data_IF_416820081746
#
_entry.id   IF_416820081746
#
_cell.length_a   1.000
_cell.length_b   1.000
_cell.length_c   1.000
_cell.angle_alpha   90.00
_cell.angle_beta   90.00
_cell.angle_gamma   90.00
#
_symmetry.space_group_name_H-M   'P 1'
#
loop_
_entity.id
_entity.type
_entity.pdbx_description
1 polymer ?
#
# COMPACT_ATOMS: atom_id res chain seq x y z
N UNK A 1 -4.62 -27.88 8.52
CA UNK A 1 -3.44 -27.13 8.25
C UNK A 1 -3.42 -26.20 9.24
N UNK A 2 -1.94 -26.24 10.19
CA UNK A 2 -1.84 -25.16 11.22
C UNK A 2 -1.50 -23.98 10.58
N UNK A 3 -2.28 -23.10 11.04
CA UNK A 3 -2.17 -21.74 11.16
C UNK A 3 -0.15 -20.76 10.96
N UNK A 4 -0.13 -20.86 9.95
CA UNK A 4 0.93 -20.07 9.96
C UNK A 4 1.01 -18.45 10.00
N UNK A 5 0.72 -18.23 11.40
CA UNK A 5 0.94 -16.77 11.86
C UNK A 5 1.94 -16.63 12.78
N UNK A 6 2.79 -15.61 12.76
CA UNK A 6 4.10 -14.99 13.74
C UNK A 6 3.53 -13.93 14.44
N UNK A 7 3.60 -13.92 15.83
CA UNK A 7 3.30 -13.02 16.55
C UNK A 7 4.54 -11.75 16.34
N UNK A 8 3.81 -10.42 16.05
CA UNK A 8 4.76 -9.54 16.05
C UNK A 8 4.30 -8.36 17.63
N UNK A 9 4.73 -7.84 18.05
CA UNK A 9 4.78 -6.73 19.32
C UNK A 9 5.86 -5.21 18.82
N UNK A 10 4.77 -4.45 19.17
CA UNK A 10 5.25 -2.84 18.66
C UNK A 10 5.07 -2.37 20.16
N UNK A 11 5.27 -1.52 20.57
CA UNK A 11 4.79 -0.38 21.50
C UNK A 11 4.49 0.90 20.56
N UNK A 12 3.69 1.80 21.41
CA UNK A 12 2.36 2.61 20.49
C UNK A 12 2.80 3.50 21.27
N UNK A 13 2.36 5.35 21.29
CA UNK A 13 1.65 5.94 21.88
C UNK A 13 0.27 5.64 22.24
N UNK A 14 0.21 6.20 23.64
CA UNK A 14 -1.48 5.66 24.28
C UNK A 14 -2.45 6.42 23.60
N UNK A 15 -2.36 7.08 22.84
CA UNK A 15 -2.96 7.88 22.10
C UNK A 15 -3.81 6.80 20.49
N UNK A 16 -2.61 6.61 19.70
CA UNK A 16 -2.77 5.75 18.67
C UNK A 16 -2.82 4.53 19.06
N UNK A 17 -3.12 3.57 20.00
CA UNK A 17 -3.71 2.37 20.99
C UNK A 17 -4.64 2.48 20.73
N UNK A 18 -5.56 3.77 21.32
CA UNK A 18 -6.82 4.26 21.30
C UNK A 18 -7.29 4.10 19.91
N UNK A 19 -6.76 4.83 19.04
CA UNK A 19 -7.46 4.66 18.37
C UNK A 19 -7.18 3.66 17.43
N UNK A 20 -6.13 3.26 17.07
CA UNK A 20 -6.37 1.87 16.36
C UNK A 20 -7.26 0.81 16.96
N UNK A 21 -8.00 0.97 18.17
CA UNK A 21 -8.77 -0.08 18.81
C UNK A 21 -10.57 0.98 18.13
N UNK A 22 -10.19 1.85 18.41
CA UNK A 22 -12.02 2.50 17.81
C UNK A 22 -11.93 2.04 16.50
N UNK A 23 -10.96 2.17 15.62
CA UNK A 23 -11.15 2.29 14.14
C UNK A 23 -11.25 0.66 13.68
N UNK A 24 -10.39 -0.53 14.65
CA UNK A 24 -11.13 -1.65 13.78
C UNK A 24 -12.34 -1.78 14.09
N UNK A 25 -12.82 -1.08 15.92
CA UNK A 25 -14.03 -1.63 16.02
C UNK A 25 -15.27 -0.57 14.83
N UNK A 26 -14.82 0.04 15.00
CA UNK A 26 -16.01 0.93 13.48
C UNK A 26 -16.08 -0.09 12.30
N UNK A 27 -14.84 -0.39 12.06
CA UNK A 27 -14.52 -1.99 10.60
C UNK A 27 -15.27 -3.26 10.85
N UNK A 28 -15.64 -3.44 12.30
CA UNK A 28 -15.64 -4.83 12.48
C UNK A 28 -14.43 -5.26 12.38
N UNK A 29 -13.39 -5.22 12.48
CA UNK A 29 -12.36 -5.97 12.42
C UNK A 29 -11.35 -6.12 14.07
N UNK A 30 -10.88 -7.21 13.53
CA UNK A 30 -9.60 -7.19 14.58
C UNK A 30 -8.23 -6.68 14.76
N UNK A 31 -7.89 -5.72 15.42
CA UNK A 31 -6.76 -4.54 15.33
C UNK A 31 -5.77 -5.26 14.65
N UNK A 32 -5.33 -6.72 14.71
CA UNK A 32 -4.45 -7.62 13.72
C UNK A 32 -4.98 -7.35 12.49
N UNK A 33 -6.39 -7.46 12.06
CA UNK A 33 -6.39 -7.39 10.64
C UNK A 33 -6.16 -5.86 9.69
N UNK A 34 -7.06 -4.79 11.08
CA UNK A 34 -6.29 -3.60 10.58
C UNK A 34 -5.05 -3.20 10.42
N UNK A 35 -4.22 -3.33 10.97
CA UNK A 35 -3.31 -3.29 10.87
C UNK A 35 -2.22 -3.98 9.41
N UNK A 36 -2.57 -4.86 9.00
CA UNK A 36 -2.54 -6.13 8.47
C UNK A 36 -2.73 -5.18 7.01
N UNK A 37 -3.75 -4.64 6.81
CA UNK A 37 -4.61 -3.87 6.15
C UNK A 37 -3.63 -2.28 5.63
N UNK A 38 -3.70 -1.51 6.59
CA UNK A 38 -2.54 -0.29 6.75
C UNK A 38 -1.49 -0.71 5.75
N UNK A 39 -0.47 -2.13 6.52
CA UNK A 39 0.72 -2.29 5.86
C UNK A 39 0.76 -2.54 4.53
N UNK A 40 -0.18 -3.48 4.43
CA UNK A 40 -0.79 -3.56 2.88
C UNK A 40 -0.61 -2.38 2.07
N UNK A 41 -1.56 -1.44 2.72
CA UNK A 41 -1.80 -0.09 1.85
C UNK A 41 -0.81 0.70 1.88
N UNK A 42 0.21 0.91 3.18
CA UNK A 42 1.37 1.27 3.12
C UNK A 42 2.52 1.05 1.51
N UNK A 43 2.43 -0.23 1.41
CA UNK A 43 3.40 -0.93 0.46
C UNK A 43 2.77 -1.03 -0.77
N UNK A 44 1.40 -0.85 -0.94
CA UNK A 44 1.00 -0.66 -2.32
C UNK A 44 1.30 0.98 -2.68
N UNK A 45 0.95 2.18 -1.71
CA UNK A 45 1.46 3.61 -1.85
C UNK A 45 2.53 3.31 -2.42
N UNK A 46 3.73 2.54 -1.73
CA UNK A 46 5.27 2.95 -1.68
C UNK A 46 5.43 1.84 -3.06
N UNK A 47 5.13 1.00 -3.58
CA UNK A 47 5.07 0.35 -4.43
C UNK A 47 4.66 1.20 -5.81
N UNK A 48 3.46 2.07 -5.93
CA UNK A 48 3.41 2.41 -6.76
C UNK A 48 3.89 3.64 -6.85
N UNK A 49 4.31 4.83 -6.26
CA UNK A 49 5.31 5.44 -6.17
C UNK A 49 6.80 5.20 -7.24
N UNK A 50 7.51 4.15 -6.63
CA UNK A 50 8.41 3.41 -7.77
C UNK A 50 8.20 3.48 -8.95
N UNK A 51 6.68 2.77 -9.13
CA UNK A 51 6.59 2.48 -10.51
C UNK A 51 5.80 3.39 -11.44
N UNK A 52 5.43 4.51 -11.04
CA UNK A 52 5.05 6.30 -11.34
C UNK A 52 6.91 6.64 -12.12
N UNK A 53 7.57 6.55 -10.86
CA UNK A 53 9.03 7.27 -11.06
C UNK A 53 9.94 6.69 -12.53
N UNK A 54 10.14 5.38 -12.30
CA UNK A 54 10.15 4.56 -13.72
C UNK A 54 9.64 5.18 -14.88
N UNK A 55 7.93 4.93 -14.77
CA UNK A 55 6.95 5.30 -15.77
C UNK A 55 7.57 6.62 -16.33
N UNK A 56 7.81 7.38 -15.65
CA UNK A 56 8.07 8.63 -15.88
C UNK A 56 9.11 9.18 -16.69
N UNK A 57 10.76 8.64 -16.14
CA UNK A 57 11.62 8.20 -17.24
C UNK A 57 11.80 7.40 -18.18
N UNK A 58 11.08 6.47 -18.35
CA UNK A 58 10.11 5.91 -19.75
C UNK A 58 9.88 6.47 -20.71
N UNK A 59 8.92 7.13 -20.40
CA UNK A 59 8.17 7.90 -21.02
C UNK A 59 8.75 9.14 -21.99
N UNK A 60 9.81 10.00 -20.83
CA UNK A 60 10.32 10.61 -21.33
C UNK A 60 11.58 10.22 -22.01
N UNK A 61 12.31 9.36 -22.25
CA UNK A 61 13.06 8.96 -22.75
C UNK A 61 12.38 8.10 -24.29
N UNK A 62 10.88 7.74 -24.51
CA UNK A 62 10.38 7.44 -25.41
C UNK A 62 9.83 8.88 -26.45
N UNK A 63 10.19 9.94 -25.59
CA UNK A 63 9.05 11.26 -25.90
C UNK A 63 7.59 10.88 -25.66
N UNK A 64 7.03 9.71 -24.85
CA UNK A 64 5.36 9.31 -24.77
C UNK A 64 4.87 10.47 -23.63
N UNK A 65 3.75 11.19 -24.65
CA UNK A 65 3.05 12.41 -23.77
C UNK A 65 1.89 11.61 -23.48
N UNK A 66 1.40 10.60 -24.27
CA UNK A 66 -0.44 11.22 -23.87
C UNK A 66 -0.72 9.32 -24.06
N UNK A 67 -1.16 9.10 -23.87
CA UNK A 67 -1.66 7.60 -23.88
C UNK A 67 -1.96 7.14 -24.74
N UNK A 68 -2.46 7.71 -25.69
CA UNK A 68 -2.51 7.46 -28.23
C UNK A 68 -1.09 6.93 -28.00
N UNK A 69 0.07 7.64 -27.27
CA UNK A 69 1.50 7.62 -27.69
C UNK A 69 1.57 5.78 -26.70
N UNK A 70 1.14 5.53 -26.11
CA UNK A 70 1.57 4.61 -24.96
C UNK A 70 0.81 3.35 -26.16
N UNK A 71 -0.13 3.44 -26.77
CA UNK A 71 -0.82 2.10 -27.15
C UNK A 71 -0.42 2.15 -28.31
N UNK A 72 0.44 3.10 -29.18
CA UNK A 72 0.67 3.41 -30.62
C UNK A 72 1.93 2.09 -30.28
N UNK A 73 2.98 2.71 -29.10
CA UNK A 73 4.04 1.63 -28.85
C UNK A 73 3.71 0.60 -28.56
N UNK A 74 2.82 -0.06 -27.97
CA UNK A 74 3.09 -0.76 -27.06
C UNK A 74 1.55 -1.80 -27.37
N UNK A 75 0.82 -1.47 -28.60
CA UNK A 75 -0.26 -2.10 -28.84
C UNK A 75 -0.45 -3.21 -30.05
#
# INVERSE_FOLDING_TARGET
>A
MPRTTTIINFSAPPKLAKQIKAEAKRENKTQSELLRDAFSSYMFKKQLRKFQARGAAIAEKLGLETYDDIEEFFG
#
